data_IF_346326847346
#
_entry.id   IF_346326847346
#
_cell.length_a   1.000
_cell.length_b   1.000
_cell.length_c   1.000
_cell.angle_alpha   90.00
_cell.angle_beta   90.00
_cell.angle_gamma   90.00
#
_symmetry.space_group_name_H-M   'P 1'
#
loop_
_entity.id
_entity.type
_entity.pdbx_description
1 polymer ?
#
# COMPACT_ATOMS: atom_id res chain seq x y z
N UNK A 1 7.92 -15.41 8.97
CA UNK A 1 6.48 -17.00 8.29
C UNK A 1 7.47 -16.71 6.90
N UNK A 2 8.19 -15.62 6.05
CA UNK A 2 8.56 -15.86 5.30
C UNK A 2 9.97 -16.61 5.33
N UNK A 3 10.48 -17.58 4.14
CA UNK A 3 11.33 -18.53 3.96
C UNK A 3 12.94 -16.95 3.71
N UNK A 4 14.07 -17.35 4.29
CA UNK A 4 14.91 -16.53 3.74
C UNK A 4 15.94 -16.88 2.77
N UNK A 5 16.56 -16.18 1.91
CA UNK A 5 17.43 -16.65 0.69
C UNK A 5 18.77 -16.26 0.78
N UNK A 6 19.69 -16.47 0.72
CA UNK A 6 20.97 -15.87 0.33
C UNK A 6 21.16 -15.51 -0.97
N UNK A 7 21.06 -13.75 -1.28
CA UNK A 7 21.09 -13.20 -2.43
C UNK A 7 22.00 -12.59 -2.60
N UNK A 8 23.27 -13.21 -3.39
CA UNK A 8 24.93 -12.69 -3.40
C UNK A 8 25.23 -12.98 -1.91
N UNK A 9 25.49 -12.02 -1.08
CA UNK A 9 26.84 -11.81 -0.12
C UNK A 9 25.24 -11.68 0.98
N UNK A 10 23.88 -11.37 0.53
CA UNK A 10 22.53 -10.86 1.58
C UNK A 10 21.88 -11.50 2.12
N UNK A 11 21.39 -11.90 3.03
CA UNK A 11 19.94 -13.23 3.84
C UNK A 11 19.13 -11.94 2.96
N UNK A 12 18.07 -12.21 2.04
CA UNK A 12 16.86 -11.36 1.92
C UNK A 12 15.98 -12.02 2.13
N UNK A 13 14.68 -11.78 2.84
CA UNK A 13 13.55 -12.46 2.61
C UNK A 13 12.90 -12.59 1.58
N UNK A 14 12.20 -13.77 1.21
CA UNK A 14 11.37 -14.33 -0.06
C UNK A 14 10.15 -13.88 0.43
N UNK A 15 9.72 -12.73 0.05
CA UNK A 15 8.16 -11.92 0.69
C UNK A 15 7.05 -12.57 -0.30
N UNK A 16 6.26 -13.22 0.27
CA UNK A 16 5.10 -13.21 -0.76
C UNK A 16 3.78 -11.98 -0.39
N UNK A 17 3.35 -11.13 -1.20
CA UNK A 17 2.42 -10.21 -0.83
C UNK A 17 1.45 -10.93 -0.53
N UNK A 18 0.82 -10.37 0.79
CA UNK A 18 -0.38 -10.93 1.50
C UNK A 18 -1.92 -10.52 0.70
N UNK A 19 -2.69 -11.06 1.11
CA UNK A 19 -4.49 -11.09 0.74
C UNK A 19 -4.67 -9.65 1.33
N UNK A 20 -4.52 -8.47 0.71
CA UNK A 20 -5.91 -7.48 1.33
C UNK A 20 -6.86 -7.30 1.06
N UNK A 21 -7.54 -7.50 1.86
CA UNK A 21 -9.43 -7.10 1.68
C UNK A 21 -9.91 -6.03 1.78
N UNK A 22 -9.47 -4.76 2.94
CA UNK A 22 -9.63 -3.78 2.46
C UNK A 22 -8.54 -2.78 2.06
N UNK A 23 -9.17 -1.19 2.16
CA UNK A 23 -7.72 -0.36 1.75
C UNK A 23 -6.92 -0.11 3.16
N UNK A 24 -7.79 -0.20 4.30
CA UNK A 24 -6.63 -0.09 5.24
C UNK A 24 -5.74 -1.60 5.24
N UNK A 25 -6.11 -2.14 5.14
CA UNK A 25 -4.97 -3.57 5.30
C UNK A 25 -3.91 -3.18 3.95
N UNK A 26 -3.92 -2.75 3.40
CA UNK A 26 -2.71 -2.04 2.44
C UNK A 26 -1.87 -1.25 3.14
N UNK A 27 -2.23 -0.21 4.02
CA UNK A 27 -1.33 0.46 4.99
C UNK A 27 -1.03 -0.51 6.40
N UNK A 28 -1.76 -1.60 6.77
CA UNK A 28 -1.17 -1.97 7.78
C UNK A 28 0.04 -3.17 7.55
N UNK A 29 -0.17 -3.93 6.02
CA UNK A 29 0.57 -4.56 5.54
C UNK A 29 2.56 -3.61 5.30
N UNK A 30 1.89 -2.23 4.89
CA UNK A 30 3.14 -1.41 5.04
C UNK A 30 4.13 -1.24 6.40
N UNK A 31 3.24 -1.21 6.92
CA UNK A 31 3.35 -0.41 8.33
C UNK A 31 3.85 -1.34 9.33
N UNK A 32 2.53 -2.29 10.23
CA UNK A 32 3.07 -3.22 11.19
C UNK A 32 3.30 -4.51 10.37
N UNK A 33 3.14 -5.00 8.74
CA UNK A 33 2.44 -6.10 8.14
C UNK A 33 1.69 -6.69 8.70
N UNK A 34 1.50 -8.05 7.69
CA UNK A 34 0.28 -8.34 7.77
C UNK A 34 -0.02 -9.78 7.93
N UNK A 35 -0.61 -10.96 8.98
CA UNK A 35 -0.53 -12.39 8.92
C UNK A 35 0.73 -12.92 9.48
N UNK A 36 1.53 -11.72 10.09
CA UNK A 36 2.63 -12.54 10.88
C UNK A 36 3.83 -12.36 9.54
N UNK A 37 3.88 -11.69 8.54
CA UNK A 37 4.96 -11.53 8.08
C UNK A 37 5.10 -9.80 8.64
N UNK A 38 6.74 -9.65 8.24
CA UNK A 38 7.56 -8.32 7.53
C UNK A 38 6.32 -7.05 7.31
N UNK A 39 6.54 -6.18 7.69
CA UNK A 39 6.01 -5.04 7.51
C UNK A 39 7.21 -4.81 5.94
N UNK A 40 6.08 -4.28 4.81
CA UNK A 40 6.71 -3.98 3.32
C UNK A 40 7.75 -2.81 3.37
N UNK A 41 7.47 -1.91 4.56
CA UNK A 41 8.29 -0.34 4.81
C UNK A 41 9.59 -1.41 5.08
N UNK A 42 10.27 -2.23 6.01
CA UNK A 42 11.32 -2.52 6.34
C UNK A 42 11.69 -3.01 5.52
N UNK A 43 10.85 -3.91 4.63
CA UNK A 43 11.36 -4.72 3.70
C UNK A 43 12.48 -3.50 2.64
N UNK A 44 11.23 -2.59 2.37
CA UNK A 44 11.93 -1.29 0.84
C UNK A 44 13.32 -0.72 1.69
N UNK A 45 12.97 -0.47 2.79
CA UNK A 45 14.21 0.02 3.76
C UNK A 45 15.63 -0.53 3.84
N UNK A 46 15.07 -1.66 4.15
CA UNK A 46 16.59 -3.07 4.28
C UNK A 46 17.25 -3.49 2.82
N UNK A 47 16.31 -3.68 2.22
CA UNK A 47 16.64 -5.28 0.84
C UNK A 47 16.32 -3.85 -0.55
N UNK A 48 15.65 -2.96 -0.14
CA UNK A 48 15.21 -2.14 -1.35
C UNK A 48 14.25 -3.02 -2.81
N UNK A 49 14.81 -3.14 -3.84
CA UNK A 49 14.34 -3.90 -4.78
C UNK A 49 14.73 -5.39 -4.79
N UNK A 50 15.52 -5.86 -3.66
CA UNK A 50 16.11 -7.27 -4.26
C UNK A 50 14.80 -8.13 -3.15
N UNK A 51 14.26 -7.78 -2.36
CA UNK A 51 12.93 -8.85 -1.47
C UNK A 51 12.06 -9.27 -2.80
N UNK A 52 11.58 -8.07 -3.55
CA UNK A 52 10.63 -8.68 -4.41
C UNK A 52 11.31 -9.56 -5.63
N UNK A 53 12.59 -9.66 -5.93
CA UNK A 53 13.46 -10.30 -6.80
C UNK A 53 12.85 -10.37 -8.05
N UNK A 54 13.20 -11.45 -8.71
CA UNK A 54 12.51 -11.22 -10.13
C UNK A 54 10.80 -12.31 -10.18
N UNK A 55 9.78 -11.80 -9.36
CA UNK A 55 8.93 -12.58 -9.43
C UNK A 55 7.55 -12.04 -9.85
N UNK A 56 6.75 -11.50 -10.84
CA UNK A 56 6.20 -10.62 -11.47
C UNK A 56 5.13 -10.68 -10.81
N UNK A 57 4.73 -11.48 -10.05
CA UNK A 57 3.39 -11.16 -9.47
C UNK A 57 3.43 -10.49 -8.09
N UNK A 58 5.01 -10.21 -7.67
CA UNK A 58 5.00 -9.35 -6.71
C UNK A 58 5.41 -7.89 -6.94
N UNK A 59 6.13 -7.50 -7.70
CA UNK A 59 6.31 -6.52 -8.87
C UNK A 59 5.08 -5.67 -9.12
N UNK A 60 4.33 -6.70 -9.62
CA UNK A 60 2.95 -6.03 -9.78
C UNK A 60 2.16 -5.68 -8.75
N UNK A 61 1.77 -6.38 -7.67
CA UNK A 61 0.99 -6.24 -6.74
C UNK A 61 1.74 -4.89 -5.64
N UNK A 62 2.99 -4.88 -5.57
CA UNK A 62 3.52 -4.13 -5.13
C UNK A 62 3.49 -2.56 -5.68
N UNK A 63 3.80 -2.75 -6.90
CA UNK A 63 3.28 -1.28 -8.13
C UNK A 63 1.54 -0.66 -7.98
N UNK A 64 1.09 -1.37 -6.81
CA UNK A 64 -0.56 -1.28 -7.17
C UNK A 64 -0.69 -0.68 -5.98
N UNK A 65 -0.09 -1.07 -4.74
CA UNK A 65 -0.18 -1.25 -3.39
C UNK A 65 0.88 0.15 -2.91
N UNK A 66 1.95 0.34 -3.55
CA UNK A 66 2.62 1.78 -3.70
C UNK A 66 1.50 3.06 -3.94
N UNK A 67 0.73 2.97 -4.76
CA UNK A 67 -0.11 3.84 -5.34
C UNK A 67 -1.11 4.53 -3.80
N UNK A 68 -1.54 3.71 -3.29
CA UNK A 68 -2.41 3.55 -2.21
C UNK A 68 -1.52 4.08 -1.00
N UNK A 69 -0.66 3.67 -0.93
CA UNK A 69 0.62 4.07 0.28
C UNK A 69 0.97 5.47 -0.10
N UNK A 70 1.29 6.10 -0.95
CA UNK A 70 1.82 7.33 -1.60
C UNK A 70 0.75 7.75 -1.09
N UNK A 71 -0.81 7.92 -1.87
CA UNK A 71 -1.76 8.45 -1.12
C UNK A 71 -2.13 8.69 0.05
N UNK A 72 -2.02 7.97 0.54
CA UNK A 72 -2.08 7.76 2.48
C UNK A 72 -1.13 9.07 2.74
N UNK A 73 0.24 8.79 2.07
CA UNK A 73 1.26 9.49 3.22
C UNK A 73 1.11 11.21 2.40
N UNK A 74 0.22 11.38 1.40
CA UNK A 74 0.25 12.80 0.85
C UNK A 74 -1.14 13.48 1.63
N UNK A 75 -1.82 12.85 1.78
CA UNK A 75 -3.20 12.86 2.49
C UNK A 75 -2.63 12.97 4.02
N UNK A 76 -1.85 12.69 4.56
CA UNK A 76 -1.38 12.71 6.20
C UNK A 76 -0.50 14.30 6.34
N UNK A 77 -0.26 14.80 5.09
CA UNK A 77 0.94 15.98 4.99
C UNK A 77 -0.35 16.63 5.27
N UNK A 78 -1.73 16.85 4.76
CA UNK A 78 -2.43 17.99 4.93
C UNK A 78 -2.45 18.55 6.52
N UNK A 79 -3.17 19.82 6.15
CA UNK A 79 -3.41 20.50 7.87
C UNK A 79 -4.03 20.03 7.99
N UNK A 80 -4.07 19.73 9.70
CA UNK A 80 -4.83 18.91 10.52
C UNK A 80 -5.17 17.49 10.29
N UNK A 81 -4.56 16.87 9.39
CA UNK A 81 -4.75 15.21 8.56
C UNK A 81 -3.45 14.34 9.54
N UNK A 82 -3.61 13.59 9.70
CA UNK A 82 -2.59 12.26 10.20
C UNK A 82 -3.07 11.17 9.57
N UNK A 83 -2.41 9.79 9.56
CA UNK A 83 -2.66 9.15 8.70
C UNK A 83 -3.99 8.10 9.55
N UNK A 84 -4.29 8.62 10.63
CA UNK A 84 -5.47 7.69 11.60
C UNK A 84 -6.73 8.51 10.32
N UNK A 85 -6.75 9.70 10.39
CA UNK A 85 -7.78 10.46 9.62
C UNK A 85 -7.81 10.15 8.49
N UNK A 86 -6.61 10.01 7.45
CA UNK A 86 -6.40 9.58 6.34
C UNK A 86 -7.13 8.08 5.91
N UNK A 87 -6.58 6.85 6.66
CA UNK A 87 -7.68 6.15 6.58
C UNK A 87 -8.65 5.92 6.92
N UNK A 88 -9.45 6.65 8.40
CA UNK A 88 -11.00 7.02 8.38
C UNK A 88 -10.92 7.52 6.66
N UNK A 89 -11.08 8.73 6.49
CA UNK A 89 -11.33 8.60 5.18
C UNK A 89 -11.69 8.09 3.77
N UNK A 90 -10.55 7.18 3.58
CA UNK A 90 -11.01 6.22 2.65
C UNK A 90 -11.62 4.92 2.82
N UNK A 91 -11.24 5.00 4.47
CA UNK A 91 -13.19 3.73 4.45
C UNK A 91 -14.28 4.00 4.40
N UNK A 92 -14.22 5.25 4.99
CA UNK A 92 -15.72 6.14 5.18
C UNK A 92 -16.14 5.97 3.64
N UNK A 93 -15.29 6.68 2.37
CA UNK A 93 -15.96 6.94 1.95
C UNK A 93 -15.80 6.14 0.46
N UNK A 94 -14.62 5.29 0.54
CA UNK A 94 -14.52 4.19 -0.55
C UNK A 94 -14.78 2.29 0.12
N UNK A 95 -14.57 2.15 1.16
CA UNK A 95 -14.29 1.15 1.82
C UNK A 95 -16.43 0.18 1.40
N UNK A 96 -17.08 0.95 1.13
CA UNK A 96 -18.48 0.03 0.72
C UNK A 96 -18.23 0.15 -1.07
N UNK A 97 -17.58 0.79 -1.53
CA UNK A 97 -17.71 0.37 -2.81
C UNK A 97 -16.74 -0.17 -3.37
N UNK A 98 -15.71 -0.14 -2.68
CA UNK A 98 -14.25 -0.82 -3.19
C UNK A 98 -13.47 -1.60 -2.16
N UNK A 99 -12.95 -2.54 -3.03
CA UNK A 99 -11.73 -3.78 -2.00
C UNK A 99 -10.69 -3.02 -2.59
N UNK A 100 -9.73 -3.35 -1.52
CA UNK A 100 -7.83 -3.37 -1.45
C UNK A 100 -7.92 -3.74 -2.87
N UNK A 101 -8.03 -4.61 -3.94
CA UNK A 101 -7.98 -4.61 -5.38
C UNK A 101 -8.85 -3.89 -6.25
N UNK A 102 -9.90 -3.56 -6.38
CA UNK A 102 -10.51 -2.84 -6.82
C UNK A 102 -10.07 -1.39 -6.60
N UNK A 103 -9.97 -0.82 -5.65
CA UNK A 103 -9.41 0.86 -5.26
C UNK A 103 -7.86 0.87 -5.96
N UNK A 104 -7.12 -0.18 -5.95
CA UNK A 104 -5.92 -0.48 -6.77
C UNK A 104 -6.15 -0.16 -8.11
N UNK A 105 -6.93 -0.49 -8.42
CA UNK A 105 -7.12 -0.60 -9.98
C UNK A 105 -7.67 0.97 -10.40
N UNK A 106 -8.83 1.54 -9.61
CA UNK A 106 -9.31 2.84 -9.52
C UNK A 106 -8.22 3.51 -9.29
N UNK A 107 -7.04 3.63 -8.77
CA UNK A 107 -6.12 4.99 -8.89
C UNK A 107 -4.74 4.57 -9.79
N UNK A 108 -5.74 3.39 -10.54
CA UNK A 108 -4.47 3.08 -11.84
C UNK A 108 -4.99 3.71 -13.10
N UNK A 109 -6.14 4.21 -13.15
CA UNK A 109 -6.53 4.46 -14.67
C UNK A 109 -5.96 5.87 -14.89
N UNK A 110 -4.84 6.20 -15.89
CA UNK A 110 -4.15 7.46 -16.49
C UNK A 110 -5.48 8.35 -17.20
N UNK A 111 -6.95 7.86 -17.29
CA UNK A 111 -7.39 9.25 -18.11
C UNK A 111 -8.42 9.34 -16.97
N UNK A 112 -8.93 9.28 -15.71
CA UNK A 112 -9.88 9.21 -14.99
C UNK A 112 -9.52 10.12 -13.71
N UNK A 113 -8.47 11.00 -13.55
CA UNK A 113 -8.13 12.04 -12.79
C UNK A 113 -8.35 11.33 -11.06
N UNK A 114 -8.20 10.02 -10.96
CA UNK A 114 -8.85 9.24 -9.57
C UNK A 114 -7.86 9.59 -8.54
N UNK A 115 -6.83 10.24 -8.44
CA UNK A 115 -6.05 10.09 -7.86
C UNK A 115 -6.72 12.05 -6.92
N UNK A 116 -6.41 12.80 -8.05
CA UNK A 116 -7.08 14.34 -7.85
C UNK A 116 -8.81 14.54 -7.50
N UNK A 117 -9.40 13.77 -7.52
CA UNK A 117 -10.99 13.50 -7.07
C UNK A 117 -11.03 12.40 -5.53
N UNK A 118 -9.79 11.86 -5.28
CA UNK A 118 -9.67 11.93 -4.21
C UNK A 118 -9.09 13.11 -3.10
N UNK A 119 -8.63 13.52 -3.61
CA UNK A 119 -7.58 14.85 -3.28
C UNK A 119 -8.67 15.63 -2.86
N UNK A 120 -9.76 15.59 -3.86
CA UNK A 120 -10.72 16.76 -3.86
C UNK A 120 -12.07 16.24 -2.86
N UNK A 121 -12.15 15.27 -2.78
CA UNK A 121 -13.67 14.61 -2.10
C UNK A 121 -12.51 15.06 -0.18
N UNK A 122 -11.10 14.98 -0.30
CA UNK A 122 -11.03 14.79 1.35
C UNK A 122 -11.34 16.05 1.67
N UNK A 123 -11.01 17.21 0.89
CA UNK A 123 -11.24 18.95 1.52
C UNK A 123 -12.69 18.28 2.15
N UNK A 124 -13.69 18.09 1.71
CA UNK A 124 -14.82 18.17 2.32
C UNK A 124 -15.20 17.14 3.33
N UNK A 125 -13.95 16.70 3.74
CA UNK A 125 -14.71 15.31 4.52
C UNK A 125 -14.02 16.66 6.28
N UNK A 126 -15.06 15.94 7.07
CA UNK A 126 -14.71 16.66 7.95
C UNK A 126 -13.80 16.02 9.50
#
# INVERSE_FOLDING_TARGET
KHPWALVGSELTPSYLMQSCQTITDIWSEYTVGLNGFLPVRELEENWGPKWRGNVPKVKTAWGRRKKVIDLVTELSKKPRWDVDLALRFLEAVYGRNYTAGTFCAYLQKKDAGAHEAVMERSNAYP
#
